data_IF_411424684815
#
_entry.id   IF_411424684815
#
_cell.length_a   1.000
_cell.length_b   1.000
_cell.length_c   1.000
_cell.angle_alpha   90.00
_cell.angle_beta   90.00
_cell.angle_gamma   90.00
#
_symmetry.space_group_name_H-M   'P 1'
#
loop_
_entity.id
_entity.type
_entity.pdbx_description
1 polymer ?
#
# COMPACT_ATOMS: atom_id res chain seq x y z
N UNK A 1 16.03 16.00 41.59
CA UNK A 1 15.48 15.56 40.09
C UNK A 1 14.01 16.14 40.00
N UNK A 2 14.21 17.42 39.31
CA UNK A 2 12.77 18.06 38.64
C UNK A 2 11.96 17.49 37.22
N UNK A 3 11.09 16.90 37.63
CA UNK A 3 10.29 16.86 36.42
C UNK A 3 9.15 17.76 35.55
N UNK A 4 10.02 18.00 34.60
CA UNK A 4 9.33 19.15 33.58
C UNK A 4 7.93 18.70 33.65
N UNK A 5 6.84 19.15 33.86
CA UNK A 5 5.68 18.59 32.90
C UNK A 5 5.24 19.56 31.61
N UNK A 6 5.25 18.48 30.61
CA UNK A 6 4.94 19.12 29.16
C UNK A 6 3.37 19.67 29.36
N UNK A 7 3.26 20.43 29.14
CA UNK A 7 1.92 20.98 28.69
C UNK A 7 1.33 20.89 27.31
N UNK A 8 0.20 20.60 27.19
CA UNK A 8 -0.79 20.75 25.94
C UNK A 8 -0.36 21.38 25.23
N UNK A 9 -0.23 22.83 25.53
CA UNK A 9 -0.12 23.92 25.07
C UNK A 9 1.13 24.54 24.32
N UNK A 10 1.97 24.05 25.23
CA UNK A 10 3.65 23.79 24.76
C UNK A 10 4.19 23.06 23.88
N UNK A 11 3.19 21.87 23.81
CA UNK A 11 3.55 20.86 22.27
C UNK A 11 3.09 21.05 21.26
N UNK A 12 1.60 21.73 21.12
CA UNK A 12 1.00 22.38 19.73
C UNK A 12 1.58 24.07 19.48
N UNK A 13 2.65 24.48 20.44
CA UNK A 13 3.77 25.93 19.79
C UNK A 13 4.58 25.47 18.85
N UNK A 14 5.16 24.07 20.03
CA UNK A 14 6.37 23.41 19.22
C UNK A 14 6.07 22.64 17.79
N UNK A 15 5.00 22.28 17.56
CA UNK A 15 4.54 21.51 16.40
C UNK A 15 3.56 22.13 15.21
N UNK A 16 3.30 23.25 15.21
CA UNK A 16 2.45 24.30 14.26
C UNK A 16 3.26 24.76 13.41
N UNK A 17 4.65 24.87 13.15
CA UNK A 17 5.85 25.33 12.18
C UNK A 17 6.23 24.39 11.02
N UNK A 18 5.67 23.24 10.74
CA UNK A 18 7.07 23.04 10.10
C UNK A 18 5.95 21.90 8.68
N UNK A 19 4.52 22.34 8.63
CA UNK A 19 3.42 21.97 8.04
C UNK A 19 3.93 23.15 6.43
N UNK A 20 4.08 23.88 5.83
CA UNK A 20 4.41 24.95 5.13
C UNK A 20 5.07 24.22 3.51
N UNK A 21 5.70 22.82 3.89
CA UNK A 21 6.88 22.69 2.96
C UNK A 21 5.90 21.57 2.17
N UNK A 22 4.66 21.00 2.23
CA UNK A 22 4.08 20.26 1.63
C UNK A 22 3.05 20.89 0.38
N UNK A 23 3.34 22.33 0.26
CA UNK A 23 2.91 22.68 -1.32
C UNK A 23 3.99 22.89 -2.27
N UNK A 24 4.89 22.09 -1.93
CA UNK A 24 5.77 21.92 -3.24
C UNK A 24 5.69 20.98 -4.29
N UNK A 25 5.40 21.44 -5.81
CA UNK A 25 4.86 21.06 -6.73
C UNK A 25 5.80 19.48 -7.00
N UNK A 26 4.83 18.58 -7.13
CA UNK A 26 4.80 17.20 -7.34
C UNK A 26 5.58 16.84 -8.73
N UNK A 27 6.51 17.14 -8.83
CA UNK A 27 8.62 16.54 -8.91
C UNK A 27 9.39 15.47 -8.40
N UNK A 28 8.54 15.15 -7.45
CA UNK A 28 9.19 14.16 -6.80
C UNK A 28 7.73 12.42 -7.09
N UNK A 29 6.81 12.86 -7.23
CA UNK A 29 5.91 11.81 -7.69
C UNK A 29 6.28 11.35 -9.61
N UNK A 30 7.24 11.41 -10.04
CA UNK A 30 8.02 10.34 -11.14
C UNK A 30 8.35 8.92 -11.02
N UNK A 31 7.45 7.96 -10.32
CA UNK A 31 8.08 6.60 -10.21
C UNK A 31 7.13 5.93 -10.91
N UNK A 32 7.39 6.02 -12.49
CA UNK A 32 6.84 4.65 -13.38
C UNK A 32 7.69 5.37 -14.28
N UNK A 33 9.27 4.95 -13.96
CA UNK A 33 9.74 4.42 -15.27
C UNK A 33 9.78 2.63 -15.63
N UNK A 34 9.22 2.88 -16.79
CA UNK A 34 8.58 1.78 -16.91
C UNK A 34 9.92 1.63 -17.87
N UNK A 35 11.08 0.75 -17.13
CA UNK A 35 12.10 0.28 -17.56
C UNK A 35 11.58 -1.43 -18.35
N UNK A 36 10.04 -1.25 -18.68
CA UNK A 36 9.53 -2.77 -18.98
C UNK A 36 9.57 -2.36 -20.61
N UNK A 37 11.09 -2.62 -21.66
CA UNK A 37 10.95 -2.84 -22.81
C UNK A 37 12.08 -4.39 -22.78
N UNK A 38 10.90 -5.55 -22.36
CA UNK A 38 11.51 -6.28 -23.02
C UNK A 38 10.77 -6.31 -24.52
N UNK A 39 12.17 -6.27 -25.14
CA UNK A 39 12.33 -6.10 -26.97
C UNK A 39 11.30 -7.52 -26.98
N UNK A 40 10.26 -8.07 -26.62
CA UNK A 40 9.41 -8.95 -27.53
C UNK A 40 8.55 -8.86 -28.15
N UNK A 41 8.59 -8.94 -29.15
CA UNK A 41 7.48 -8.72 -29.95
C UNK A 41 6.71 -9.20 -29.65
N UNK A 42 5.45 -8.76 -29.48
CA UNK A 42 4.18 -9.37 -28.91
C UNK A 42 3.66 -10.38 -29.88
N UNK A 43 3.61 -11.67 -29.78
CA UNK A 43 2.95 -12.44 -30.50
C UNK A 43 1.57 -12.60 -31.04
N UNK A 44 1.51 -11.93 -32.60
CA UNK A 44 -0.24 -11.31 -33.26
C UNK A 44 -1.03 -12.70 -32.94
N UNK A 45 -0.61 -13.96 -32.91
CA UNK A 45 -1.24 -14.81 -32.77
C UNK A 45 -1.45 -15.27 -31.13
N UNK A 46 -1.20 -14.45 -30.16
CA UNK A 46 -1.16 -15.13 -28.86
C UNK A 46 -2.68 -14.65 -28.39
N UNK A 47 -3.41 -15.72 -28.56
CA UNK A 47 -4.94 -15.32 -27.58
C UNK A 47 -5.03 -16.24 -26.52
N UNK A 48 -4.33 -15.58 -25.85
CA UNK A 48 -4.80 -16.47 -24.25
C UNK A 48 -6.17 -16.68 -23.58
N UNK A 49 -6.34 -18.01 -24.05
CA UNK A 49 -7.66 -18.31 -23.09
C UNK A 49 -7.38 -18.96 -21.66
N UNK A 50 -7.40 -18.02 -20.51
CA UNK A 50 -7.07 -18.65 -19.40
C UNK A 50 -7.91 -19.14 -18.82
N UNK A 51 -8.30 -19.99 -18.00
CA UNK A 51 -9.76 -20.32 -16.48
C UNK A 51 -8.69 -19.85 -14.97
N UNK A 52 -9.48 -19.31 -14.27
CA UNK A 52 -8.72 -19.24 -12.99
C UNK A 52 -10.11 -19.67 -12.15
N UNK A 53 -9.50 -20.87 -11.48
CA UNK A 53 -10.91 -21.23 -10.30
C UNK A 53 -10.54 -20.60 -8.98
N UNK A 54 -11.78 -19.47 -8.50
CA UNK A 54 -11.03 -18.89 -7.20
C UNK A 54 -12.02 -19.47 -6.36
N UNK A 55 -11.61 -19.59 -5.35
CA UNK A 55 -11.76 -20.13 -4.14
C UNK A 55 -12.13 -19.09 -2.44
N UNK A 56 -12.92 -18.87 -2.15
CA UNK A 56 -13.46 -17.96 -0.93
C UNK A 56 -13.89 -18.70 0.15
N UNK A 57 -12.95 -18.64 1.71
CA UNK A 57 -13.25 -19.07 2.65
C UNK A 57 -13.11 -17.66 3.76
N UNK A 58 -14.07 -18.19 5.09
CA UNK A 58 -13.66 -17.32 6.11
C UNK A 58 -12.11 -17.35 6.56
N UNK A 59 -11.81 -16.48 6.90
CA UNK A 59 -10.44 -16.51 7.51
C UNK A 59 -10.12 -15.78 8.74
N UNK A 60 -9.24 -15.20 9.53
CA UNK A 60 -8.86 -14.29 10.81
C UNK A 60 -6.87 -14.38 10.39
N UNK A 61 -6.91 -13.11 10.13
CA UNK A 61 -5.41 -12.58 10.45
C UNK A 61 -4.98 -11.21 11.69
N UNK A 62 -4.14 -10.93 11.88
CA UNK A 62 -3.84 -10.13 12.27
C UNK A 62 -3.07 -8.84 11.79
N UNK A 63 -4.41 -7.93 11.32
CA UNK A 63 -3.77 -6.95 10.61
C UNK A 63 -3.23 -5.52 11.78
N UNK A 64 -3.90 -5.58 12.84
CA UNK A 64 -2.97 -4.55 14.00
C UNK A 64 -2.81 -5.62 15.56
N UNK A 65 -1.94 -5.17 15.79
CA UNK A 65 -1.66 -5.28 17.13
C UNK A 65 -3.25 -6.30 17.80
N UNK A 66 -3.68 -6.62 18.77
CA UNK A 66 -4.55 -7.13 19.74
C UNK A 66 -5.70 -8.00 18.85
N UNK A 67 -7.34 -8.18 18.74
CA UNK A 67 -7.83 -8.86 18.01
C UNK A 67 -7.54 -9.13 16.87
N UNK A 68 -8.04 -10.05 16.32
CA UNK A 68 -7.73 -10.88 14.84
C UNK A 68 -8.82 -10.34 13.76
N UNK A 69 -8.98 -9.71 12.92
CA UNK A 69 -9.54 -9.42 11.58
C UNK A 69 -10.20 -10.98 10.88
N UNK A 70 -11.46 -10.66 11.35
CA UNK A 70 -12.27 -11.65 9.90
C UNK A 70 -12.28 -11.13 8.96
N UNK A 71 -11.87 -12.03 7.69
CA UNK A 71 -11.31 -11.63 6.77
C UNK A 71 -12.21 -12.70 5.60
N UNK A 72 -12.64 -12.20 4.57
CA UNK A 72 -12.76 -13.36 3.62
C UNK A 72 -11.25 -13.47 2.63
N UNK A 73 -10.53 -14.69 2.86
CA UNK A 73 -9.85 -15.36 2.01
C UNK A 73 -10.00 -15.79 0.35
N UNK A 74 -9.05 -14.93 -0.58
CA UNK A 74 -9.13 -16.21 -1.62
C UNK A 74 -8.38 -16.55 -2.07
N UNK A 75 -8.55 -17.81 -2.66
CA UNK A 75 -7.00 -18.57 -3.36
C UNK A 75 -7.59 -19.01 -4.81
N UNK A 76 -6.78 -18.71 -5.55
CA UNK A 76 -6.42 -18.90 -6.82
C UNK A 76 -5.95 -19.50 -7.32
N UNK A 77 -6.14 -20.72 -8.68
CA UNK A 77 -5.52 -21.53 -9.14
C UNK A 77 -5.90 -21.62 -10.92
N UNK A 78 -4.77 -21.54 -11.69
CA UNK A 78 -5.08 -21.61 -13.38
C UNK A 78 -5.21 -23.33 -13.84
N UNK A 79 -6.21 -22.73 -14.15
CA UNK A 79 -6.73 -24.61 -14.50
C UNK A 79 -6.68 -25.21 -16.13
N UNK A 80 -6.35 -24.02 -17.11
CA UNK A 80 -6.42 -23.84 -18.39
C UNK A 80 -5.72 -22.67 -19.24
#
# INVERSE_FOLDING_TARGET
>A
MSVTKITRKNFLKGTGGTFALMFLPSFFLTSCENDATPNRKADPEFSPDIEIELTAHPSEVSIIPGAKTKVWKYSGKVIS
#
